data_IF_814241566465
#
_entry.id   IF_814241566465
#
_cell.length_a   1.000
_cell.length_b   1.000
_cell.length_c   1.000
_cell.angle_alpha   90.00
_cell.angle_beta   90.00
_cell.angle_gamma   90.00
#
_symmetry.space_group_name_H-M   'P 1'
#
loop_
_entity.id
_entity.type
_entity.pdbx_description
1 polymer ?
#
# COMPACT_ATOMS: atom_id res chain seq x y z
N UNK A 1 -24.36 2.41 6.63
CA UNK A 1 -24.46 3.30 7.23
C UNK A 1 -23.47 4.46 7.10
N UNK A 2 -23.21 5.75 6.63
CA UNK A 2 -22.00 6.68 6.44
C UNK A 2 -22.51 7.74 6.74
N UNK A 3 -23.62 7.99 7.08
CA UNK A 3 -24.68 9.18 7.09
C UNK A 3 -23.86 10.59 7.77
N UNK A 4 -23.76 9.63 8.52
CA UNK A 4 -23.43 11.82 9.52
C UNK A 4 -21.87 12.06 9.43
N UNK A 5 -21.19 11.42 9.25
CA UNK A 5 -19.71 12.00 8.86
C UNK A 5 -19.82 12.34 7.37
N UNK A 6 -20.35 11.50 6.58
CA UNK A 6 -20.34 11.82 4.97
C UNK A 6 -21.13 13.43 5.15
N UNK A 7 -22.66 13.34 5.34
CA UNK A 7 -22.71 14.70 5.77
C UNK A 7 -22.24 15.78 6.12
N UNK A 8 -20.75 15.71 6.90
CA UNK A 8 -20.71 17.02 7.69
C UNK A 8 -19.43 17.09 6.65
N UNK A 9 -19.07 16.44 6.03
CA UNK A 9 -18.18 16.23 5.08
C UNK A 9 -18.59 17.21 3.61
N UNK A 10 -19.34 16.58 3.37
CA UNK A 10 -20.51 16.89 2.45
C UNK A 10 -20.61 18.71 2.29
N UNK A 11 -21.26 18.97 3.72
CA UNK A 11 -21.69 20.47 4.29
C UNK A 11 -19.95 21.38 4.23
N UNK A 12 -19.16 20.67 4.45
CA UNK A 12 -17.58 21.03 4.38
C UNK A 12 -17.17 21.70 2.98
N UNK A 13 -17.91 20.91 1.95
CA UNK A 13 -16.99 21.30 0.63
C UNK A 13 -18.25 22.02 0.11
N UNK A 14 -19.92 21.86 0.26
CA UNK A 14 -20.53 22.83 0.07
C UNK A 14 -20.11 24.55 0.67
N UNK A 15 -19.89 24.61 1.44
CA UNK A 15 -18.91 25.53 2.32
C UNK A 15 -18.01 25.94 1.52
N UNK A 16 -17.51 25.37 0.34
CA UNK A 16 -16.53 26.08 -0.22
C UNK A 16 -14.90 25.76 0.83
N UNK A 17 -14.95 25.26 1.67
CA UNK A 17 -13.85 24.87 2.40
C UNK A 17 -13.13 24.04 2.31
N UNK A 18 -13.22 22.60 1.57
CA UNK A 18 -12.38 22.09 0.28
C UNK A 18 -12.97 21.93 -1.49
N UNK A 19 -12.02 20.97 -1.81
CA UNK A 19 -12.50 20.57 -2.96
C UNK A 19 -12.33 19.40 -3.16
N UNK A 20 -12.28 18.86 -2.20
CA UNK A 20 -12.17 17.06 -1.77
C UNK A 20 -12.56 16.60 -0.73
N UNK A 21 -12.95 15.21 -0.85
CA UNK A 21 -13.26 14.63 0.53
C UNK A 21 -12.82 13.29 0.31
N UNK A 22 -12.14 12.55 1.23
CA UNK A 22 -11.80 11.64 1.33
C UNK A 22 -11.09 10.83 2.69
N UNK A 23 -11.19 9.24 2.51
CA UNK A 23 -10.78 8.34 3.33
C UNK A 23 -9.86 7.54 3.93
N UNK A 24 -9.77 7.36 5.15
CA UNK A 24 -8.04 6.50 5.47
C UNK A 24 -9.35 5.35 5.10
N UNK A 25 -9.14 3.99 3.82
CA UNK A 25 -9.02 2.91 3.59
C UNK A 25 -8.91 1.75 4.58
N UNK A 26 -9.04 2.01 5.84
CA UNK A 26 -8.35 0.61 7.05
C UNK A 26 -9.38 0.28 7.77
N UNK A 27 -9.07 -0.69 7.66
CA UNK A 27 -10.29 -1.60 8.42
C UNK A 27 -10.81 -2.92 7.90
N UNK A 28 -11.71 -3.43 8.12
CA UNK A 28 -12.11 -4.66 7.21
C UNK A 28 -12.97 -3.89 6.11
N UNK A 29 -12.23 -4.90 5.25
CA UNK A 29 -12.34 -4.51 3.70
C UNK A 29 -13.60 -4.64 2.98
N UNK A 30 -14.60 -5.53 3.58
CA UNK A 30 -15.95 -5.33 3.36
C UNK A 30 -16.51 -3.82 3.75
N UNK A 31 -16.10 -3.52 4.83
CA UNK A 31 -16.82 -2.24 4.86
C UNK A 31 -16.21 -0.61 4.62
N UNK A 32 -14.61 -1.14 4.54
CA UNK A 32 -14.24 -0.02 3.55
C UNK A 32 -14.69 -0.29 1.77
N UNK A 33 -14.65 -1.37 1.30
CA UNK A 33 -15.19 -1.29 0.02
C UNK A 33 -16.91 -0.44 0.07
N UNK A 34 -17.90 -1.07 1.21
CA UNK A 34 -19.04 -0.19 1.20
C UNK A 34 -19.17 1.20 1.31
N UNK A 35 -18.33 1.60 2.21
CA UNK A 35 -17.90 3.37 2.01
C UNK A 35 -17.58 3.85 0.51
N UNK A 36 -16.28 3.04 0.15
CA UNK A 36 -16.09 3.58 -1.32
C UNK A 36 -17.27 3.41 -2.51
N UNK A 37 -18.43 2.31 -2.11
CA UNK A 37 -19.31 2.66 -2.79
C UNK A 37 -20.62 3.18 -2.82
N UNK A 38 -20.28 3.80 -1.73
CA UNK A 38 -21.42 5.42 -1.18
C UNK A 38 -21.17 6.26 -2.53
N UNK A 39 -20.00 6.18 -3.30
CA UNK A 39 -19.93 7.48 -3.75
C UNK A 39 -19.77 8.92 -3.41
N UNK A 40 -19.73 9.10 -2.57
CA UNK A 40 -20.00 10.23 -1.46
C UNK A 40 -18.23 11.10 -1.15
N UNK A 41 -17.44 9.64 -1.99
CA UNK A 41 -15.91 10.30 -1.14
C UNK A 41 -14.77 10.55 -3.00
N UNK A 42 -13.88 11.25 -2.92
CA UNK A 42 -13.01 11.37 -4.29
C UNK A 42 -12.05 10.87 -4.14
N UNK A 43 -11.37 10.21 -2.54
CA UNK A 43 -10.23 9.72 -2.99
C UNK A 43 -10.27 8.51 -1.89
N UNK A 44 -9.29 7.79 -1.73
CA UNK A 44 -9.13 6.60 -0.27
C UNK A 44 -7.54 6.42 -0.39
N UNK A 45 -7.14 6.73 0.42
CA UNK A 45 -5.95 6.02 1.61
C UNK A 45 -5.99 4.27 1.49
N UNK A 46 -4.89 3.80 0.54
CA UNK A 46 -4.90 2.55 0.92
C UNK A 46 -3.80 1.69 0.92
N UNK A 47 -4.09 0.95 1.87
CA UNK A 47 -2.85 0.17 2.72
C UNK A 47 -2.32 -1.00 1.44
N UNK A 48 -1.12 -0.47 0.48
CA UNK A 48 -0.60 -1.55 -0.40
C UNK A 48 1.02 -1.54 -0.04
N UNK A 49 1.48 -2.68 -0.48
CA UNK A 49 2.99 -2.68 -0.44
C UNK A 49 3.81 -3.90 -0.91
N UNK A 50 4.73 -4.12 -0.71
CA UNK A 50 5.37 -5.42 -1.28
C UNK A 50 4.97 -6.80 -0.54
N UNK A 51 5.28 -6.23 0.74
CA UNK A 51 4.75 -7.30 2.10
C UNK A 51 2.92 -7.84 2.35
N UNK A 52 1.98 -6.78 1.48
CA UNK A 52 1.24 -7.18 1.87
C UNK A 52 0.30 -6.32 0.57
N UNK A 53 0.05 -7.12 -0.32
CA UNK A 53 -0.48 -6.57 -1.91
C UNK A 53 -1.81 -6.83 -1.99
N UNK A 54 -2.15 -7.35 -0.89
CA UNK A 54 -4.42 -7.82 -1.19
C UNK A 54 -5.24 -7.15 -1.23
N UNK A 55 -5.00 -5.87 -1.09
CA UNK A 55 -5.59 -4.92 -1.66
C UNK A 55 -6.14 -5.04 -3.18
N UNK A 56 -4.88 -5.46 -3.76
CA UNK A 56 -5.04 -5.12 -4.94
C UNK A 56 -5.25 -6.74 -6.15
N UNK A 57 -4.92 -7.81 -4.98
CA UNK A 57 -4.85 -9.33 -5.15
C UNK A 57 -5.60 -10.18 -4.64
N UNK A 58 -5.71 -11.37 -5.32
CA UNK A 58 -6.75 -12.84 -4.44
C UNK A 58 -5.27 -12.86 -3.70
N UNK A 59 -5.26 -13.29 -2.44
CA UNK A 59 -3.79 -14.17 -1.50
C UNK A 59 -4.76 -15.40 -1.43
N UNK A 60 -3.47 -16.37 -1.01
CA UNK A 60 -4.12 -17.58 -0.80
C UNK A 60 -4.54 -17.92 0.46
N UNK A 61 -5.15 -18.96 0.47
CA UNK A 61 -5.87 -19.60 1.86
C UNK A 61 -4.94 -19.73 2.64
N UNK A 62 -3.71 -19.69 2.77
CA UNK A 62 -2.55 -19.78 3.66
C UNK A 62 -2.15 -18.70 4.43
N UNK A 63 -2.69 -17.22 3.10
CA UNK A 63 -2.38 -16.10 4.16
C UNK A 63 -2.20 -15.81 5.28
N UNK A 64 -1.09 -15.33 6.06
CA UNK A 64 -1.22 -14.79 7.28
C UNK A 64 -1.08 -13.03 7.07
N UNK A 65 -2.10 -12.22 7.84
CA UNK A 65 -1.82 -10.76 7.59
C UNK A 65 -3.07 -10.39 7.23
N UNK A 66 -3.10 -9.15 7.89
CA UNK A 66 -4.87 -8.05 7.51
C UNK A 66 -5.07 -8.12 5.71
N UNK A 67 -6.33 -8.43 5.77
CA UNK A 67 -6.48 -9.02 3.71
C UNK A 67 -7.12 -7.87 3.50
N UNK A 68 -6.97 -7.10 2.65
CA UNK A 68 -7.22 -5.90 1.93
C UNK A 68 -8.32 -5.81 0.91
N UNK A 69 -8.85 -6.99 0.42
CA UNK A 69 -8.68 -7.68 -0.71
C UNK A 69 -10.14 -6.82 -1.58
N UNK A 70 -9.77 -6.81 -2.56
CA UNK A 70 -10.77 -6.14 -3.44
C UNK A 70 -11.19 -4.25 -3.23
N UNK A 71 -10.19 -3.84 -2.31
CA UNK A 71 -10.31 -2.06 -2.49
C UNK A 71 -9.94 -1.46 -3.15
N UNK A 72 -8.91 -2.41 -4.19
CA UNK A 72 -8.80 -1.15 -5.13
C UNK A 72 -9.24 -1.46 -6.48
N UNK A 73 -9.95 -2.43 -6.32
CA UNK A 73 -11.03 -2.85 -7.59
C UNK A 73 -12.01 -1.95 -7.21
N UNK A 74 -12.79 -1.87 -5.64
CA UNK A 74 -13.83 -0.86 -5.48
C UNK A 74 -13.69 0.36 -5.92
N UNK A 75 -12.58 0.89 -5.44
CA UNK A 75 -11.84 2.36 -6.03
C UNK A 75 -12.01 2.20 -7.25
N UNK A 76 -11.37 1.81 -8.09
CA UNK A 76 -11.38 2.01 -9.40
C UNK A 76 -12.92 1.69 -10.12
N UNK A 77 -14.04 1.13 -9.37
CA UNK A 77 -15.13 0.83 -10.08
C UNK A 77 -16.15 1.88 -9.72
N UNK A 78 -15.83 2.83 -8.63
CA UNK A 78 -16.26 3.95 -8.06
C UNK A 78 -15.19 5.16 -8.16
N UNK A 79 -14.71 5.17 -9.43
CA UNK A 79 -13.96 6.32 -9.84
C UNK A 79 -13.48 7.45 -8.67
N UNK A 80 -12.89 6.22 -7.58
CA UNK A 80 -12.28 6.76 -6.25
C UNK A 80 -10.85 7.13 -6.74
N UNK A 81 -10.08 8.12 -6.46
CA UNK A 81 -8.82 8.29 -6.47
C UNK A 81 -7.58 7.57 -5.28
N UNK A 82 -6.55 6.48 -5.60
CA UNK A 82 -5.68 6.20 -4.81
C UNK A 82 -5.06 6.28 -4.31
N UNK A 83 -4.66 6.84 -3.26
CA UNK A 83 -3.25 7.33 -2.68
C UNK A 83 -2.48 6.42 -1.79
N UNK A 84 -1.50 5.57 -2.42
CA UNK A 84 -1.30 4.05 -1.79
C UNK A 84 -0.39 5.00 -0.33
N UNK A 85 -0.64 4.32 0.72
CA UNK A 85 0.00 4.51 2.08
C UNK A 85 0.26 3.27 2.24
N UNK A 86 1.49 3.60 3.45
CA UNK A 86 2.52 2.10 3.95
C UNK A 86 3.16 1.70 3.10
N UNK A 87 4.11 2.24 2.30
CA UNK A 87 4.68 1.70 0.78
C UNK A 87 6.33 0.66 1.28
N UNK A 88 6.67 1.49 2.82
CA UNK A 88 7.77 1.45 3.40
C UNK A 88 6.87 0.39 4.37
N UNK A 89 6.08 -0.16 4.60
CA UNK A 89 5.73 -0.89 5.76
C UNK A 89 6.27 -0.37 7.46
N UNK A 90 6.05 1.13 7.13
CA UNK A 90 6.86 1.63 8.46
C UNK A 90 8.22 1.72 8.73
N UNK A 91 9.41 1.79 7.25
CA UNK A 91 10.21 0.90 7.22
C UNK A 91 10.94 0.26 7.05
N UNK A 92 10.50 -0.97 7.70
CA UNK A 92 10.80 -2.58 7.56
C UNK A 92 11.46 -2.81 5.94
N UNK A 93 10.67 -2.14 5.02
CA UNK A 93 10.49 -2.50 3.35
C UNK A 93 12.02 -2.04 2.87
N UNK A 94 12.43 -0.42 3.68
CA UNK A 94 13.14 0.52 3.06
C UNK A 94 14.77 0.03 3.51
N UNK A 95 14.99 0.04 5.02
CA UNK A 95 15.69 -0.30 5.55
C UNK A 95 16.02 -1.30 6.68
N UNK A 96 17.07 -2.01 7.13
CA UNK A 96 17.27 -2.71 8.47
C UNK A 96 17.22 -1.83 9.45
N UNK A 97 18.13 -0.47 9.58
CA UNK A 97 17.58 0.31 10.60
C UNK A 97 16.79 0.71 11.36
N UNK A 98 16.44 0.42 12.60
CA UNK A 98 15.33 1.07 13.35
C UNK A 98 15.77 2.18 14.40
N UNK A 99 14.35 2.72 14.35
CA UNK A 99 14.20 4.48 14.90
C UNK A 99 13.55 4.29 16.07
N UNK A 100 12.98 3.46 16.46
CA UNK A 100 11.69 3.27 17.59
C UNK A 100 10.47 4.10 16.95
N UNK A 101 10.22 4.42 15.88
CA UNK A 101 8.82 5.30 15.32
C UNK A 101 7.94 4.65 14.49
N UNK A 102 8.45 2.74 14.28
CA UNK A 102 7.88 1.52 13.54
C UNK A 102 6.58 1.53 14.47
N UNK A 103 5.46 2.49 13.70
CA UNK A 103 4.37 2.15 14.68
C UNK A 103 3.38 0.82 14.19
N UNK A 104 3.00 0.19 14.84
CA UNK A 104 2.13 -0.70 14.15
C UNK A 104 0.31 -0.19 13.53
N UNK A 105 0.36 -0.38 12.72
CA UNK A 105 -1.51 0.05 12.38
C UNK A 105 -2.15 -0.40 11.94
N UNK A 106 -2.01 -1.76 11.84
CA UNK A 106 -3.44 -3.08 11.68
C UNK A 106 -2.70 -3.81 13.02
N UNK A 107 -3.73 -4.55 13.08
CA UNK A 107 -3.44 -5.42 14.73
C UNK A 107 -2.99 -6.66 14.94
N UNK A 108 -2.29 -7.18 13.76
CA UNK A 108 -1.61 -8.37 13.39
C UNK A 108 -0.19 -8.03 13.11
N UNK A 109 0.26 -6.72 13.22
CA UNK A 109 1.43 -6.50 12.66
C UNK A 109 2.44 -6.61 13.63
N UNK A 110 3.33 -7.65 12.81
CA UNK A 110 4.73 -8.26 14.04
C UNK A 110 5.83 -8.25 12.98
N UNK A 111 6.54 -7.38 13.86
CA UNK A 111 7.73 -6.79 13.16
C UNK A 111 8.63 -7.71 12.55
N UNK A 112 8.78 -9.32 13.53
CA UNK A 112 9.89 -10.17 13.05
C UNK A 112 9.37 -10.65 12.22
N UNK A 113 8.01 -10.89 11.46
CA UNK A 113 7.24 -11.48 10.20
C UNK A 113 7.49 -10.53 9.18
N UNK A 114 7.37 -9.03 9.32
CA UNK A 114 7.36 -8.50 8.48
C UNK A 114 9.08 -8.36 8.03
N UNK A 115 10.25 -8.34 8.97
CA UNK A 115 11.69 -8.34 8.75
C UNK A 115 11.49 -9.39 7.69
N UNK A 116 11.20 -10.59 8.45
CA UNK A 116 11.68 -11.92 7.31
C UNK A 116 11.36 -12.22 6.07
N UNK A 117 9.62 -11.53 5.53
CA UNK A 117 9.35 -11.40 4.32
C UNK A 117 10.03 -10.14 4.01
N UNK A 118 10.89 -9.49 4.19
CA UNK A 118 10.85 -8.30 3.34
C UNK A 118 12.56 -9.14 2.84
N UNK A 119 12.89 -9.43 3.85
CA UNK A 119 14.17 -10.07 2.83
C UNK A 119 13.98 -11.82 2.02
N UNK A 120 12.95 -12.25 2.35
CA UNK A 120 12.83 -13.18 1.15
C UNK A 120 11.62 -12.30 0.05
N UNK A 121 11.78 -11.78 0.28
CA UNK A 121 10.85 -10.50 -0.98
C UNK A 121 12.02 -9.91 -1.57
N UNK A 122 13.24 -9.48 -1.05
CA UNK A 122 14.48 -8.69 -1.70
C UNK A 122 15.40 -10.05 -1.89
N UNK A 123 15.62 -11.32 -1.93
CA UNK A 123 16.18 -12.09 -2.47
C UNK A 123 15.87 -12.62 -3.43
N UNK A 124 14.60 -12.60 -3.61
CA UNK A 124 13.88 -12.93 -5.01
C UNK A 124 14.01 -12.11 -6.03
N UNK A 125 14.22 -10.55 -5.39
CA UNK A 125 14.04 -9.47 -6.67
C UNK A 125 15.18 -9.17 -7.07
N UNK A 126 16.40 -9.65 -6.08
CA UNK A 126 17.65 -9.28 -6.33
C UNK A 126 17.91 -7.87 -6.14
N UNK A 127 19.43 -7.57 -6.60
CA UNK A 127 19.93 -6.28 -6.78
C UNK A 127 20.05 -5.04 -7.81
N UNK A 128 19.05 -5.86 -8.97
CA UNK A 128 18.97 -4.99 -10.32
C UNK A 128 17.94 -3.89 -10.56
N UNK A 129 16.83 -4.11 -9.11
CA UNK A 129 15.89 -3.06 -9.52
C UNK A 129 16.17 -1.86 -8.90
N UNK A 130 17.47 -1.80 -8.00
CA UNK A 130 18.07 -0.29 -7.10
C UNK A 130 17.76 -0.99 -5.62
N UNK A 131 17.76 0.12 -5.06
CA UNK A 131 17.75 0.27 -3.35
C UNK A 131 16.07 -0.20 -2.86
N UNK A 132 16.17 -0.87 -1.64
CA UNK A 132 15.00 -1.37 -1.36
C UNK A 132 13.87 -0.73 -1.30
N UNK A 133 14.06 0.88 -0.80
CA UNK A 133 13.16 2.55 -0.80
C UNK A 133 12.37 2.48 -2.50
N UNK A 134 13.50 2.18 -3.24
CA UNK A 134 13.18 2.36 -4.45
C UNK A 134 12.47 1.27 -5.08
N UNK A 135 12.51 -0.15 -4.97
CA UNK A 135 11.80 -0.91 -5.64
C UNK A 135 10.47 -0.90 -4.64
N UNK A 136 10.31 -0.71 -3.51
CA UNK A 136 9.45 -0.73 -2.92
C UNK A 136 8.71 0.64 -3.47
N UNK A 137 8.81 1.46 -3.95
CA UNK A 137 8.16 2.71 -4.39
C UNK A 137 7.47 2.21 -5.70
N UNK A 138 8.53 1.53 -6.48
CA UNK A 138 8.58 0.93 -8.12
C UNK A 138 7.25 -0.08 -8.11
N UNK A 139 7.08 -0.81 -6.83
CA UNK A 139 6.24 -2.00 -6.62
C UNK A 139 4.96 -1.00 -6.87
N UNK A 140 4.79 -0.07 -5.97
CA UNK A 140 3.34 0.43 -5.75
C UNK A 140 2.85 1.39 -7.01
N UNK A 141 4.43 1.87 -7.90
CA UNK A 141 4.00 2.38 -8.84
C UNK A 141 3.42 1.17 -10.42
N UNK A 142 3.56 0.27 -9.98
CA UNK A 142 3.71 -1.26 -10.84
C UNK A 142 1.44 -1.53 -10.94
N UNK A 143 0.91 -0.97 -10.10
CA UNK A 143 -0.57 -1.03 -9.90
C UNK A 143 -0.90 0.02 -10.58
N UNK A 144 -1.96 0.06 -11.71
CA UNK A 144 -2.48 1.12 -12.75
C UNK A 144 -3.71 1.78 -11.36
N UNK A 145 -3.97 1.18 -10.89
CA UNK A 145 -5.44 1.73 -9.87
C UNK A 145 -4.65 2.58 -8.79
N UNK A 146 -2.99 2.23 -8.75
CA UNK A 146 -2.77 3.65 -7.64
C UNK A 146 -2.50 5.03 -8.37
N UNK A 147 -3.10 5.95 -8.21
CA UNK A 147 -3.06 7.58 -8.73
C UNK A 147 -1.74 8.18 -7.76
N UNK A 148 -1.13 7.97 -6.61
CA UNK A 148 -0.37 8.58 -5.94
C UNK A 148 0.42 7.69 -5.20
N UNK A 149 1.42 7.31 -5.08
CA UNK A 149 2.17 6.69 -3.41
C UNK A 149 3.04 8.07 -2.58
N UNK A 150 2.04 7.64 -1.31
CA UNK A 150 2.41 8.73 0.09
C UNK A 150 3.48 8.33 0.19
N UNK A 151 4.31 8.82 0.11
CA UNK A 151 6.05 8.65 1.19
C UNK A 151 6.48 9.56 2.49
N UNK A 152 6.50 8.98 3.39
CA UNK A 152 6.98 9.77 4.56
C UNK A 152 8.82 9.72 4.55
N UNK A 153 9.31 10.81 5.00
CA UNK A 153 10.15 11.78 4.52
C UNK A 153 11.19 12.17 5.81
N UNK A 154 12.15 12.06 6.01
CA UNK A 154 12.74 12.55 7.90
C UNK A 154 14.19 13.50 7.13
N UNK A 155 14.72 13.09 6.02
CA UNK A 155 15.72 14.31 5.29
C UNK A 155 15.35 14.45 3.63
N UNK A 156 16.01 15.47 3.28
CA UNK A 156 16.19 15.68 2.02
C UNK A 156 16.43 14.39 0.54
N UNK A 157 17.45 13.62 1.22
CA UNK A 157 18.29 12.48 0.05
C UNK A 157 16.79 11.45 0.44
N UNK A 158 15.84 11.42 0.92
CA UNK A 158 14.72 10.58 0.87
C UNK A 158 13.74 10.71 -0.11
N UNK A 159 13.72 12.35 -0.26
CA UNK A 159 13.13 12.66 -1.63
C UNK A 159 13.71 12.35 -2.74
N UNK A 160 15.05 12.48 -3.10
CA UNK A 160 15.62 12.21 -4.02
C UNK A 160 15.78 10.57 -4.46
N UNK A 161 15.52 9.92 -3.44
CA UNK A 161 15.56 8.30 -3.37
C UNK A 161 14.11 8.20 -4.07
N UNK A 162 12.93 8.68 -3.83
CA UNK A 162 11.19 8.35 -3.89
C UNK A 162 11.55 9.33 -5.31
N UNK A 163 11.90 10.46 -5.77
CA UNK A 163 12.12 10.76 -7.01
C UNK A 163 12.46 9.88 -8.18
N UNK A 164 13.84 9.45 -8.03
CA UNK A 164 14.38 8.34 -8.44
C UNK A 164 13.88 7.06 -8.83
N UNK A 165 13.52 6.70 -8.22
CA UNK A 165 12.36 5.04 -8.19
C UNK A 165 11.41 5.86 -9.40
N UNK A 166 10.86 6.55 -9.35
CA UNK A 166 9.62 7.15 -9.60
C UNK A 166 9.94 7.29 -11.33
N UNK A 167 11.26 8.23 -11.81
CA UNK A 167 11.62 8.18 -12.83
C UNK A 167 12.22 6.91 -13.57
N UNK A 168 12.59 5.98 -12.79
CA UNK A 168 12.74 4.97 -13.67
C UNK A 168 11.61 3.73 -13.61
N UNK A 169 10.19 4.07 -13.37
CA UNK A 169 9.30 3.67 -13.43
C UNK A 169 8.83 2.47 -12.65
N UNK A 170 7.88 1.39 -13.12
CA UNK A 170 7.17 0.47 -12.26
C UNK A 170 7.94 -0.36 -12.20
N UNK A 171 8.07 -1.17 -11.20
CA UNK A 171 9.10 -2.73 -11.39
C UNK A 171 8.59 -3.86 -12.86
N UNK A 172 9.88 -4.76 -13.34
CA UNK A 172 9.13 -5.49 -14.73
C UNK A 172 8.50 -6.10 -14.20
N UNK A 173 7.63 -6.68 -15.14
CA UNK A 173 6.63 -7.48 -15.13
C UNK A 173 7.27 -8.97 -14.63
N UNK A 174 8.46 -9.04 -14.93
CA UNK A 174 9.21 -10.27 -14.02
C UNK A 174 9.20 -10.69 -12.91
N UNK A 175 10.03 -9.49 -12.41
CA UNK A 175 10.01 -9.00 -10.69
C UNK A 175 8.82 -9.37 -10.33
N UNK A 176 7.55 -8.99 -10.93
CA UNK A 176 6.40 -8.79 -10.02
C UNK A 176 5.92 -10.34 -10.45
N UNK A 177 6.62 -11.02 -11.29
CA UNK A 177 5.91 -12.42 -10.92
C UNK A 177 7.00 -13.21 -10.06
N UNK A 178 7.98 -12.98 -9.71
CA UNK A 178 8.88 -13.44 -8.49
C UNK A 178 8.53 -13.09 -7.31
N UNK A 179 7.91 -11.90 -7.37
CA UNK A 179 7.01 -11.92 -6.26
C UNK A 179 5.81 -12.29 -5.84
N UNK A 180 4.74 -12.54 -6.82
CA UNK A 180 3.83 -13.63 -7.12
C UNK A 180 3.84 -15.19 -6.55
N UNK A 181 5.28 -15.14 -7.03
CA UNK A 181 5.20 -16.93 -6.71
C UNK A 181 5.79 -16.70 -5.38
N UNK A 182 6.76 -16.09 -4.59
CA UNK A 182 6.52 -15.74 -3.21
C UNK A 182 5.44 -15.91 -2.47
N UNK A 183 4.39 -14.82 -2.90
CA UNK A 183 3.07 -14.49 -2.49
C UNK A 183 2.52 -15.73 -2.43
N UNK A 184 2.45 -16.68 -3.13
CA UNK A 184 1.69 -17.95 -3.69
C UNK A 184 1.94 -19.43 -2.38
N UNK A 185 3.29 -19.05 -2.30
CA UNK A 185 3.83 -19.61 -1.09
C UNK A 185 3.96 -18.95 0.27
N UNK A 186 3.30 -17.94 0.73
CA UNK A 186 2.95 -17.21 2.01
C UNK A 186 4.49 -16.61 2.27
N UNK A 187 5.39 -16.41 1.55
CA UNK A 187 6.62 -16.19 1.81
C UNK A 187 7.59 -17.43 2.74
N UNK A 188 7.16 -18.73 2.50
CA UNK A 188 7.73 -19.65 3.09
C UNK A 188 8.40 -20.57 1.60
N UNK A 189 9.71 -20.35 1.82
CA UNK A 189 10.28 -21.44 0.81
C UNK A 189 10.69 -23.05 1.45
N UNK A 190 10.75 -23.66 0.75
CA UNK A 190 11.17 -25.11 1.35
C UNK A 190 12.71 -24.75 0.52
N UNK A 191 13.35 -24.50 1.78
CA UNK A 191 14.58 -24.66 2.09
C UNK A 191 15.41 -26.27 2.09
#
# INVERSE_FOLDING_TARGET
>A
MTGEVADALDAVREQGLTRFIGITGLGEAAAVRGVVRSGRFDTAQVYYNLLNPSAGQTMPDAWEGHDFAGVLAACRAADVGVLNIRPFAGGVIASDQRHGREIPITDDADLDRETRRARAAFDVLGGEHGTRAQMAVRFSLANPDIGAVVVGMAEPAHLEEAVAAAARGPLPASALAELRALYAANFHFAG
#
